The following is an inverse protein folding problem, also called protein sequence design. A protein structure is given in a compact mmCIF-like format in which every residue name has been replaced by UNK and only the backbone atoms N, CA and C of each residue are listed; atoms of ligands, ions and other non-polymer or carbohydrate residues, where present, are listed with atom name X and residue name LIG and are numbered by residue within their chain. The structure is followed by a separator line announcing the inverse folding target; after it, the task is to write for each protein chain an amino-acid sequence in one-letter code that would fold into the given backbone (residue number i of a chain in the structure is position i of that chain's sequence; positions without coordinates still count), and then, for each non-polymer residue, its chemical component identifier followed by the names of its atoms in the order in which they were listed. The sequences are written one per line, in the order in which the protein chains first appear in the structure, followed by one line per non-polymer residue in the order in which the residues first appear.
data_IF_685352817784
#
_entry.id   IF_685352817784
#
_cell.length_a   1.000
_cell.length_b   1.000
_cell.length_c   1.000
_cell.angle_alpha   90.00
_cell.angle_beta   90.00
_cell.angle_gamma   90.00
#
_symmetry.space_group_name_H-M   'P 1'
#
loop_
_entity.id
_entity.type
_entity.pdbx_description
1 polymer ?
#
# COMPACT_ATOMS: atom_id res chain seq x y z
N UNK A 1 -13.65 -24.27 -34.01
CA UNK A 1 -12.93 -24.77 -33.06
C UNK A 1 -12.96 -24.17 -31.89
N UNK A 2 -12.82 -24.98 -30.62
CA UNK A 2 -12.85 -24.19 -29.59
C UNK A 2 -11.56 -23.27 -28.83
N UNK A 3 -11.85 -21.88 -28.95
CA UNK A 3 -10.55 -21.60 -28.16
C UNK A 3 -9.99 -22.27 -26.91
N UNK A 4 -9.17 -22.64 -26.65
CA UNK A 4 -8.42 -22.89 -25.37
C UNK A 4 -8.19 -21.92 -24.39
N UNK A 5 -8.86 -21.91 -23.04
CA UNK A 5 -8.16 -20.95 -22.27
C UNK A 5 -6.73 -20.63 -22.21
N UNK A 6 -6.52 -20.15 -22.20
CA UNK A 6 -4.75 -19.72 -21.26
C UNK A 6 -5.08 -20.05 -19.89
N UNK A 7 -4.54 -20.88 -19.25
CA UNK A 7 -4.33 -20.84 -18.23
C UNK A 7 -3.07 -19.77 -17.41
N UNK A 8 -3.34 -18.86 -17.47
CA UNK A 8 -2.55 -17.55 -16.71
C UNK A 8 -2.31 -17.76 -15.50
N UNK A 9 -2.39 -19.01 -14.26
CA UNK A 9 -2.80 -18.61 -13.37
C UNK A 9 -1.81 -18.60 -12.13
N UNK A 10 -0.46 -19.21 -12.01
CA UNK A 10 0.24 -19.00 -11.50
C UNK A 10 1.23 -17.87 -11.21
N UNK A 11 1.43 -16.84 -11.84
CA UNK A 11 2.42 -15.93 -11.81
C UNK A 11 1.38 -14.34 -11.03
N UNK A 12 0.59 -14.93 -11.13
CA UNK A 12 -0.84 -13.51 -10.77
C UNK A 12 -0.72 -13.63 -9.28
N UNK A 13 -0.49 -14.70 -8.78
CA UNK A 13 -0.49 -14.66 -7.08
C UNK A 13 0.82 -14.19 -6.34
N UNK A 14 1.93 -14.16 -7.24
CA UNK A 14 2.94 -13.33 -6.39
C UNK A 14 3.34 -11.73 -6.67
N UNK A 15 1.70 -11.24 -7.41
CA UNK A 15 1.69 -9.91 -6.63
C UNK A 15 2.57 -9.37 -8.24
N UNK A 16 3.33 -9.78 -9.10
CA UNK A 16 3.73 -9.13 -10.39
C UNK A 16 2.44 -9.11 -11.49
N UNK A 17 2.18 -7.80 -11.25
CA UNK A 17 1.19 -7.35 -12.07
C UNK A 17 2.70 -7.34 -13.37
N UNK A 18 1.88 -7.76 -14.78
CA UNK A 18 2.67 -7.44 -16.36
C UNK A 18 2.82 -6.34 -16.41
N UNK A 19 3.62 -4.79 -16.49
CA UNK A 19 3.71 -4.12 -16.62
C UNK A 19 3.65 -3.45 -17.80
N UNK A 20 3.78 -4.79 -18.52
CA UNK A 20 3.93 -4.90 -19.98
C UNK A 20 2.52 -4.87 -21.02
N UNK A 21 1.64 -4.96 -20.32
CA UNK A 21 -0.11 -4.88 -21.25
C UNK A 21 -0.19 -3.27 -21.66
N UNK A 22 0.24 -3.16 -23.16
CA UNK A 22 -0.44 -2.25 -24.27
C UNK A 22 -1.42 -1.44 -23.73
N UNK A 23 -1.24 -0.14 -22.93
CA UNK A 23 -2.59 0.76 -22.48
C UNK A 23 -3.42 0.47 -23.73
N UNK A 24 -4.73 0.04 -23.25
CA UNK A 24 -5.85 0.08 -24.43
C UNK A 24 -6.46 1.71 -24.72
N UNK A 25 -5.75 2.22 -23.45
CA UNK A 25 -6.21 3.91 -23.40
C UNK A 25 -5.01 4.78 -24.09
N UNK A 26 -5.61 5.29 -25.98
CA UNK A 26 -4.58 6.23 -26.56
C UNK A 26 -4.07 7.44 -25.60
N UNK A 27 -2.52 7.72 -25.34
CA UNK A 27 -2.25 8.78 -24.71
C UNK A 27 -3.05 10.02 -25.24
N UNK A 28 -4.35 10.72 -24.87
CA UNK A 28 -5.09 11.65 -25.90
C UNK A 28 -6.35 12.29 -25.02
N UNK A 29 -6.96 13.32 -25.48
CA UNK A 29 -8.16 13.86 -25.55
C UNK A 29 -9.12 13.14 -24.43
N UNK A 30 -9.40 13.37 -23.49
CA UNK A 30 -10.83 12.79 -22.71
C UNK A 30 -11.93 12.98 -23.60
N UNK A 31 -12.62 12.53 -23.38
CA UNK A 31 -14.30 12.65 -24.49
C UNK A 31 -15.12 13.63 -23.27
N UNK A 32 -15.18 14.57 -24.46
CA UNK A 32 -16.41 15.57 -24.07
C UNK A 32 -18.13 14.69 -24.31
N UNK A 33 -18.64 14.60 -23.54
CA UNK A 33 -19.96 13.85 -23.79
C UNK A 33 -20.83 14.91 -23.68
N UNK A 34 -21.67 15.72 -24.58
CA UNK A 34 -22.89 16.62 -23.70
C UNK A 34 -24.09 15.71 -23.40
N UNK A 35 -24.99 16.92 -22.33
CA UNK A 35 -26.13 16.19 -22.20
C UNK A 35 -27.11 15.50 -23.45
N UNK A 36 -26.67 15.85 -24.71
CA UNK A 36 -27.86 15.04 -25.18
C UNK A 36 -27.58 13.75 -25.32
N UNK A 37 -25.97 13.22 -25.09
CA UNK A 37 -25.34 12.12 -25.29
C UNK A 37 -25.74 11.07 -23.81
N UNK A 38 -25.53 12.19 -23.17
CA UNK A 38 -26.10 11.06 -21.26
C UNK A 38 -28.16 10.79 -21.90
N UNK A 39 -28.98 11.79 -22.63
CA UNK A 39 -30.31 11.38 -22.76
C UNK A 39 -30.54 10.56 -23.43
N UNK A 40 -29.30 10.30 -24.53
CA UNK A 40 -29.90 9.19 -25.56
C UNK A 40 -28.98 7.59 -25.24
N UNK A 41 -28.49 8.02 -24.34
CA UNK A 41 -27.90 6.25 -23.43
C UNK A 41 -29.49 6.16 -22.47
N UNK A 42 -29.28 7.07 -21.75
CA UNK A 42 -30.72 6.93 -20.89
C UNK A 42 -31.81 6.24 -21.37
N UNK A 43 -32.26 6.52 -23.24
CA UNK A 43 -33.50 5.87 -23.26
C UNK A 43 -33.36 4.77 -24.11
N UNK A 44 -32.06 4.86 -24.77
CA UNK A 44 -31.57 3.54 -26.00
C UNK A 44 -31.20 2.51 -25.18
N UNK A 45 -30.69 2.48 -23.88
CA UNK A 45 -29.60 1.38 -22.81
C UNK A 45 -30.11 1.31 -22.26
N UNK A 46 -31.13 0.06 -21.77
CA UNK A 46 -31.38 -0.25 -20.28
C UNK A 46 -30.58 -0.89 -19.10
N UNK A 47 -29.05 -1.18 -20.15
CA UNK A 47 -28.07 -1.66 -19.32
C UNK A 47 -27.54 -0.39 -18.42
N UNK A 48 -27.36 0.84 -19.44
CA UNK A 48 -26.88 1.86 -19.02
C UNK A 48 -27.59 2.82 -18.35
N UNK A 49 -29.07 2.29 -17.97
CA UNK A 49 -30.37 2.77 -17.26
C UNK A 49 -30.25 1.95 -15.68
N UNK A 50 -29.55 1.03 -15.95
CA UNK A 50 -29.71 -0.25 -14.83
C UNK A 50 -28.30 0.21 -13.76
N UNK A 51 -27.09 -0.24 -14.68
CA UNK A 51 -26.25 0.60 -14.03
C UNK A 51 -26.32 1.94 -13.25
N UNK A 52 -26.69 2.95 -13.73
CA UNK A 52 -26.69 4.39 -13.54
C UNK A 52 -27.71 4.10 -12.02
N UNK A 53 -28.74 3.31 -12.08
CA UNK A 53 -29.43 3.44 -10.47
C UNK A 53 -28.79 2.53 -9.46
N UNK A 54 -27.86 1.45 -10.03
CA UNK A 54 -26.99 0.97 -9.45
C UNK A 54 -25.92 1.69 -8.25
N UNK A 55 -25.30 2.34 -9.16
CA UNK A 55 -24.10 3.42 -9.05
C UNK A 55 -24.88 4.60 -7.95
N UNK A 56 -26.12 5.11 -7.99
CA UNK A 56 -26.72 6.15 -6.74
C UNK A 56 -27.34 5.04 -5.68
N UNK A 57 -27.57 3.59 -5.70
CA UNK A 57 -27.60 2.95 -4.41
C UNK A 57 -26.52 2.78 -3.90
N UNK A 58 -25.34 2.55 -4.68
CA UNK A 58 -23.89 2.22 -3.90
C UNK A 58 -23.50 3.39 -3.36
N UNK A 59 -23.51 4.50 -3.87
CA UNK A 59 -23.24 6.17 -3.27
C UNK A 59 -24.13 6.82 -2.62
N UNK A 60 -25.34 5.82 -2.20
CA UNK A 60 -26.43 6.24 -1.51
C UNK A 60 -26.81 7.95 -1.56
N UNK A 61 -26.80 8.33 -2.86
CA UNK A 61 -27.04 10.00 -3.51
C UNK A 61 -27.59 9.59 -5.34
N UNK A 62 -28.37 10.76 -5.23
CA UNK A 62 -28.63 10.81 -6.97
C UNK A 62 -27.07 11.81 -7.74
N UNK A 63 -27.12 10.93 -9.07
CA UNK A 63 -26.00 11.42 -9.42
C UNK A 63 -26.21 12.93 -10.64
N UNK A 64 -25.60 14.08 -10.30
CA UNK A 64 -25.92 15.05 -11.04
C UNK A 64 -25.09 14.64 -12.89
N UNK A 65 -26.27 15.77 -13.65
CA UNK A 65 -25.78 15.44 -15.01
C UNK A 65 -24.26 15.45 -15.36
N UNK A 66 -23.03 15.96 -14.36
CA UNK A 66 -21.44 16.15 -14.86
C UNK A 66 -21.25 14.28 -14.65
N UNK A 67 -21.75 14.27 -13.43
CA UNK A 67 -21.63 12.63 -12.78
C UNK A 67 -22.25 11.93 -14.23
N UNK A 68 -23.36 11.89 -14.48
CA UNK A 68 -23.56 11.07 -15.38
C UNK A 68 -22.53 10.64 -17.21
N UNK A 69 -22.49 12.23 -17.35
CA UNK A 69 -21.49 12.24 -18.27
C UNK A 69 -19.51 11.48 -18.24
N UNK A 70 -19.32 11.50 -16.90
CA UNK A 70 -18.50 11.38 -16.42
C UNK A 70 -18.87 8.89 -16.43
N UNK A 71 -19.94 8.83 -16.37
CA UNK A 71 -20.01 7.47 -15.62
C UNK A 71 -20.62 7.22 -17.70
N UNK A 72 -20.85 7.91 -18.47
CA UNK A 72 -21.01 7.80 -19.64
C UNK A 72 -19.98 7.24 -20.41
N UNK A 73 -18.99 8.01 -19.52
CA UNK A 73 -17.01 7.34 -20.02
C UNK A 73 -16.67 6.52 -20.01
N UNK A 74 -17.15 6.00 -18.62
CA UNK A 74 -16.69 4.92 -17.94
C UNK A 74 -16.79 3.37 -19.46
N UNK A 75 -18.26 3.59 -19.75
CA UNK A 75 -18.83 3.12 -20.62
C UNK A 75 -18.55 2.65 -21.61
N UNK A 76 -18.52 3.89 -22.53
CA UNK A 76 -17.96 4.46 -24.06
C UNK A 76 -17.27 4.38 -24.21
N UNK A 77 -16.08 4.89 -23.80
CA UNK A 77 -14.70 5.08 -23.94
C UNK A 77 -13.75 4.01 -23.18
N UNK A 78 -14.19 4.00 -21.76
CA UNK A 78 -12.83 3.50 -21.03
C UNK A 78 -13.15 0.92 -21.06
N UNK A 79 -14.72 1.00 -21.76
CA UNK A 79 -15.04 0.10 -22.12
C UNK A 79 -15.03 -1.11 -21.07
N UNK A 80 -15.79 -0.29 -20.03
CA UNK A 80 -15.95 -0.86 -18.50
C UNK A 80 -16.88 -1.73 -18.43
N UNK A 81 -17.46 -2.93 -18.51
CA UNK A 81 -18.57 -3.57 -18.09
C UNK A 81 -19.16 -3.09 -16.43
N UNK A 82 -20.83 -3.05 -16.58
CA UNK A 82 -21.45 -2.20 -15.16
C UNK A 82 -20.62 -3.03 -13.53
N UNK A 83 -20.82 -4.73 -14.21
CA UNK A 83 -19.78 -5.17 -12.87
C UNK A 83 -18.53 -5.00 -12.34
N UNK A 84 -17.83 -4.50 -12.94
CA UNK A 84 -16.39 -3.61 -12.94
C UNK A 84 -16.22 -2.39 -12.56
N UNK A 85 -17.25 -1.56 -13.03
CA UNK A 85 -17.57 -0.52 -12.79
C UNK A 85 -18.21 -0.56 -11.21
N UNK A 86 -18.88 -0.97 -10.81
CA UNK A 86 -19.77 -1.51 -9.59
C UNK A 86 -18.53 -1.98 -8.27
N UNK A 87 -17.53 -2.68 -9.04
CA UNK A 87 -16.22 -3.48 -8.28
C UNK A 87 -15.43 -1.93 -7.84
N UNK A 88 -15.42 -1.34 -8.93
CA UNK A 88 -14.79 -0.05 -8.79
C UNK A 88 -14.95 1.06 -7.89
N UNK A 89 -16.43 1.04 -7.95
CA UNK A 89 -17.11 2.30 -6.79
C UNK A 89 -16.90 1.50 -5.35
N UNK A 90 -16.92 -0.04 -5.33
CA UNK A 90 -17.01 -0.31 -4.24
C UNK A 90 -15.76 -0.26 -2.92
N UNK A 91 -14.96 -0.34 -4.50
CA UNK A 91 -13.51 0.03 -3.83
C UNK A 91 -12.97 1.43 -3.67
N UNK A 92 -13.06 2.44 -4.13
CA UNK A 92 -13.29 3.40 -4.00
C UNK A 92 -13.73 4.00 -2.90
N UNK A 93 -14.63 3.38 -2.45
CA UNK A 93 -15.79 3.34 -1.21
C UNK A 93 -14.90 2.88 -0.30
N UNK A 94 -14.30 1.92 0.05
CA UNK A 94 -13.66 0.70 1.18
C UNK A 94 -12.47 2.22 1.40
N UNK A 95 -11.51 2.50 0.39
CA UNK A 95 -10.51 3.20 0.60
C UNK A 95 -10.54 4.13 1.21
N UNK A 96 -11.79 5.11 0.69
CA UNK A 96 -11.85 6.20 1.46
C UNK A 96 -11.84 6.54 2.68
N UNK A 97 -12.89 5.30 3.25
CA UNK A 97 -13.04 4.15 4.61
C UNK A 97 -11.88 4.42 5.21
N UNK A 98 -10.95 3.42 4.88
CA UNK A 98 -9.43 3.11 5.62
C UNK A 98 -8.89 4.67 5.34
N UNK A 99 -9.21 5.62 4.95
CA UNK A 99 -8.47 7.19 5.20
C UNK A 99 -9.02 7.59 5.89
N UNK A 100 -10.05 7.14 6.91
CA UNK A 100 -10.91 8.03 7.90
C UNK A 100 -11.92 9.07 7.36
N UNK A 101 -12.44 8.93 6.14
CA UNK A 101 -13.47 9.27 5.31
C UNK A 101 -14.91 8.76 5.41
N UNK A 102 -15.98 10.32 6.31
CA UNK A 102 -17.03 8.89 6.51
C UNK A 102 -17.98 9.84 5.34
N UNK A 103 -17.58 10.35 4.11
CA UNK A 103 -18.02 10.89 3.09
C UNK A 103 -18.01 9.56 2.22
N UNK A 104 -18.67 9.23 0.79
CA UNK A 104 -18.61 8.64 -0.28
C UNK A 104 -17.83 9.37 -1.17
N UNK A 105 -16.54 9.00 -1.77
CA UNK A 105 -16.00 9.34 -2.90
C UNK A 105 -16.98 10.05 -4.60
N UNK A 106 -16.77 11.26 -4.25
CA UNK A 106 -17.37 11.68 -5.82
C UNK A 106 -17.04 10.79 -7.08
N UNK A 107 -17.99 10.66 -7.89
CA UNK A 107 -17.69 10.31 -9.57
C UNK A 107 -16.58 10.60 -9.99
N UNK A 108 -15.70 12.43 -9.91
CA UNK A 108 -14.56 12.61 -10.27
C UNK A 108 -13.12 12.09 -9.71
N UNK A 109 -13.33 11.36 -7.86
CA UNK A 109 -12.57 10.69 -7.93
C UNK A 109 -12.82 9.49 -8.29
N UNK A 110 -13.65 8.81 -8.75
CA UNK A 110 -13.86 7.28 -8.85
C UNK A 110 -13.16 7.03 -10.53
N UNK A 111 -13.50 8.55 -11.07
CA UNK A 111 -12.74 8.19 -12.61
C UNK A 111 -11.47 8.33 -13.15
N UNK A 112 -10.64 9.09 -11.64
CA UNK A 112 -9.27 9.15 -11.44
C UNK A 112 -9.19 7.20 -11.63
N UNK A 113 -9.42 6.35 -10.61
CA UNK A 113 -8.90 5.50 -10.21
C UNK A 113 -9.51 4.53 -11.55
N UNK A 114 -10.45 4.66 -12.71
CA UNK A 114 -11.33 3.87 -13.86
C UNK A 114 -9.41 4.65 -14.70
N UNK A 115 -9.58 5.90 -14.97
CA UNK A 115 -8.34 5.58 -15.55
C UNK A 115 -6.96 4.50 -15.50
N UNK A 116 -6.77 4.92 -13.99
CA UNK A 116 -5.64 4.11 -13.49
C UNK A 116 -5.70 2.71 -13.70
N UNK A 117 -7.01 1.83 -13.22
CA UNK A 117 -7.14 0.46 -13.94
C UNK A 117 -7.36 0.34 -15.35
N UNK A 118 -7.82 1.07 -16.05
CA UNK A 118 -7.57 0.89 -17.68
C UNK A 118 -6.25 0.91 -17.98
N UNK A 119 -5.59 2.17 -17.71
CA UNK A 119 -3.73 2.15 -17.82
C UNK A 119 -3.36 0.90 -17.63
N UNK A 120 -4.06 0.05 -16.75
CA UNK A 120 -3.73 -1.49 -16.06
C UNK A 120 -3.90 -3.06 -16.37
N UNK A 121 -4.63 -2.44 -17.63
CA UNK A 121 -5.43 -3.42 -18.02
C UNK A 121 -6.71 -3.89 -17.48
N UNK A 122 -7.12 -3.59 -16.06
CA UNK A 122 -8.22 -4.05 -15.31
C UNK A 122 -9.51 -3.64 -16.07
N UNK A 123 -9.75 -4.65 -16.97
CA UNK A 123 -11.18 -4.69 -17.62
C UNK A 123 -12.36 -5.47 -17.20
N UNK A 124 -12.02 -6.73 -16.47
CA UNK A 124 -12.76 -7.87 -16.01
C UNK A 124 -12.90 -8.18 -14.81
N UNK A 125 -14.12 -8.60 -14.89
CA UNK A 125 -14.45 -9.02 -12.94
C UNK A 125 -13.56 -10.00 -12.01
N UNK A 126 -12.67 -10.60 -13.40
CA UNK A 126 -11.55 -11.31 -12.47
C UNK A 126 -10.46 -10.45 -11.85
N UNK A 127 -9.91 -9.67 -13.03
CA UNK A 127 -9.02 -8.95 -12.77
C UNK A 127 -9.28 -7.53 -11.74
N UNK A 128 -10.39 -7.33 -12.04
CA UNK A 128 -10.61 -6.39 -10.71
C UNK A 128 -10.53 -6.90 -9.38
N UNK A 129 -11.48 -8.15 -9.33
CA UNK A 129 -11.45 -8.70 -7.83
C UNK A 129 -9.69 -8.98 -7.71
N UNK A 130 -9.23 -9.56 -8.63
CA UNK A 130 -7.87 -9.85 -8.18
C UNK A 130 -7.04 -8.82 -7.46
N UNK A 131 -6.98 -7.47 -8.63
CA UNK A 131 -6.49 -6.64 -7.98
C UNK A 131 -6.52 -5.71 -6.59
N UNK A 132 -8.27 -6.03 -6.14
CA UNK A 132 -8.95 -5.62 -4.84
C UNK A 132 -7.65 -6.76 -3.97
N UNK A 133 -8.37 -8.04 -3.98
CA UNK A 133 -7.69 -8.79 -3.30
C UNK A 133 -5.76 -8.27 -2.95
N UNK A 134 -5.07 -8.11 -3.99
CA UNK A 134 -3.69 -7.81 -3.65
C UNK A 134 -3.88 -6.28 -3.02
N UNK A 135 -4.45 -5.65 -3.64
CA UNK A 135 -4.16 -4.05 -2.43
C UNK A 135 -4.77 -4.46 -0.81
N UNK A 136 -6.37 -5.15 -0.47
CA UNK A 136 -6.34 -5.90 0.59
C UNK A 136 -5.02 -6.63 1.58
N UNK A 137 -4.37 -7.30 0.80
CA UNK A 137 -3.67 -8.30 1.98
C UNK A 137 -2.29 -7.01 2.24
N UNK A 138 -2.35 -6.54 0.68
CA UNK A 138 -1.28 -5.11 0.80
C UNK A 138 -1.35 -4.33 2.12
N UNK A 139 -2.89 -3.09 2.22
CA UNK A 139 -2.52 -2.64 3.36
C UNK A 139 -3.18 -3.44 4.10
N UNK A 140 -3.58 -4.89 4.85
CA UNK A 140 -3.38 -5.58 5.85
C UNK A 140 -1.87 -5.64 6.33
N UNK A 141 -0.98 -6.09 5.72
CA UNK A 141 0.61 -5.81 6.30
C UNK A 141 0.89 -5.24 6.65
N UNK A 142 1.26 -3.73 6.13
CA UNK A 142 1.08 -1.77 6.26
C UNK A 142 -0.01 -1.95 7.92
N UNK A 143 -0.78 -2.64 7.66
CA UNK A 143 -1.62 -2.16 8.88
C UNK A 143 -0.98 -3.16 10.67
N UNK A 144 -0.29 -4.07 10.20
CA UNK A 144 0.11 -5.04 11.14
C UNK A 144 1.28 -4.27 11.26
N UNK A 145 2.54 -4.22 10.20
CA UNK A 145 3.43 -3.29 10.54
C UNK A 145 3.29 -1.89 11.26
N UNK A 146 2.47 -1.07 10.78
CA UNK A 146 2.15 0.31 12.03
C UNK A 146 1.93 -0.09 13.18
N UNK A 147 1.19 -0.95 13.85
CA UNK A 147 1.17 -1.83 15.31
C UNK A 147 2.45 -2.19 15.48
N UNK A 148 3.27 -2.85 14.96
CA UNK A 148 4.66 -3.42 15.43
C UNK A 148 5.48 -2.12 15.87
N UNK A 149 5.37 -0.99 15.30
CA UNK A 149 6.37 0.60 15.17
C UNK A 149 5.28 0.93 16.19
N UNK A 150 4.21 0.81 16.74
CA UNK A 150 3.75 1.53 17.47
C UNK A 150 2.97 2.95 16.79
N UNK A 151 2.84 2.79 15.48
CA UNK A 151 1.88 4.12 14.50
C UNK A 151 0.51 4.11 14.92
N UNK A 152 -0.12 4.70 15.99
CA UNK A 152 -1.68 5.01 15.99
C UNK A 152 -2.60 5.66 15.74
N UNK A 153 -3.49 6.00 15.13
CA UNK A 153 -4.53 7.06 15.35
C UNK A 153 -4.34 7.96 13.62
N UNK A 154 -3.09 7.55 13.37
CA UNK A 154 -2.63 8.08 11.47
C UNK A 154 -2.37 7.67 10.82
N UNK A 155 -2.21 8.10 9.65
CA UNK A 155 -1.85 7.47 7.97
C UNK A 155 -0.34 7.80 8.05
N UNK A 156 0.42 6.95 7.74
CA UNK A 156 1.95 6.81 7.51
C UNK A 156 1.92 8.25 5.86
N UNK A 157 2.85 8.94 6.47
CA UNK A 157 2.94 9.78 5.23
C UNK A 157 3.75 9.09 4.03
N UNK A 158 3.95 10.03 3.18
CA UNK A 158 4.35 9.02 1.53
C UNK A 158 6.18 8.65 1.78
N UNK A 159 6.80 9.16 2.47
CA UNK A 159 7.93 9.12 2.94
C UNK A 159 7.99 7.61 3.80
N UNK A 160 7.29 7.84 4.81
CA UNK A 160 6.87 6.52 6.14
C UNK A 160 6.50 5.71 5.15
N UNK A 161 5.31 5.65 4.28
CA UNK A 161 4.95 4.16 3.41
C UNK A 161 6.12 3.62 2.36
N UNK A 162 6.90 4.69 1.83
CA UNK A 162 8.31 3.81 0.99
C UNK A 162 8.98 3.10 2.06
N UNK A 163 9.46 3.78 2.83
CA UNK A 163 10.08 2.74 3.94
C UNK A 163 9.71 1.26 4.34
N UNK A 164 8.16 1.51 4.48
CA UNK A 164 7.10 0.57 4.95
C UNK A 164 6.82 -0.54 4.26
N UNK A 165 6.96 -0.16 2.88
CA UNK A 165 7.25 -0.92 1.68
C UNK A 165 8.54 -1.59 1.75
N UNK A 166 9.41 -1.29 1.81
CA UNK A 166 10.75 -1.60 1.44
C UNK A 166 11.12 -2.67 2.28
N UNK A 167 10.25 -3.08 3.22
CA UNK A 167 10.42 -3.68 4.48
C UNK A 167 9.87 -4.89 4.29
N UNK A 168 8.64 -4.20 3.92
CA UNK A 168 7.63 -5.85 3.56
C UNK A 168 8.18 -6.75 2.12
N UNK A 169 9.23 -5.54 1.11
CA UNK A 169 9.28 -6.46 -0.04
C UNK A 169 10.90 -6.84 -0.09
N UNK A 170 11.42 -6.77 1.48
CA UNK A 170 12.63 -7.43 1.92
C UNK A 170 12.42 -8.99 2.46
N UNK A 171 10.72 -9.61 2.84
CA UNK A 171 10.57 -10.36 3.26
C UNK A 171 10.53 -9.99 4.86
N UNK A 172 10.49 -8.99 5.49
CA UNK A 172 11.30 -8.86 6.94
C UNK A 172 9.92 -9.37 7.89
N UNK A 173 10.17 -10.53 8.55
CA UNK A 173 8.98 -10.90 9.66
C UNK A 173 8.59 -9.57 10.72
N UNK A 174 7.72 -9.74 11.35
CA UNK A 174 7.37 -9.36 12.14
C UNK A 174 7.96 -9.39 13.32
N UNK A 175 8.97 -10.45 13.81
CA UNK A 175 9.53 -10.40 15.11
C UNK A 175 11.08 -9.87 14.40
N UNK A 176 11.71 -9.30 13.73
CA UNK A 176 12.74 -8.74 13.08
C UNK A 176 12.16 -7.62 13.13
N UNK A 177 11.25 -7.09 12.34
CA UNK A 177 10.31 -5.65 12.45
C UNK A 177 10.86 -5.05 13.99
N UNK A 178 9.80 -5.77 14.88
CA UNK A 178 9.74 -5.58 16.34
C UNK A 178 11.13 -5.37 16.90
N UNK A 179 12.26 -6.32 16.65
CA UNK A 179 13.98 -6.06 17.03
C UNK A 179 14.66 -4.73 16.53
N UNK A 180 13.89 -4.67 15.01
CA UNK A 180 14.61 -3.03 15.04
C UNK A 180 13.90 -1.89 15.17
N UNK A 181 12.96 -1.99 15.21
CA UNK A 181 12.12 -1.30 16.23
C UNK A 181 12.53 -0.45 17.71
N UNK A 182 12.40 -1.96 18.51
CA UNK A 182 13.20 -1.68 19.89
C UNK A 182 14.42 -1.15 19.68
N UNK A 183 15.68 -1.60 18.99
CA UNK A 183 16.76 -1.14 18.91
C UNK A 183 16.87 0.20 18.49
N UNK A 184 16.06 0.72 17.34
CA UNK A 184 15.57 1.75 16.79
C UNK A 184 15.47 2.89 18.51
N UNK A 185 14.94 2.79 19.27
CA UNK A 185 14.06 3.07 20.32
C UNK A 185 15.02 3.23 21.16
N UNK A 186 15.67 2.63 21.56
CA UNK A 186 16.94 2.17 22.34
C UNK A 186 18.08 3.25 22.14
N UNK A 187 18.40 3.21 20.93
CA UNK A 187 19.81 4.33 20.42
C UNK A 187 19.09 5.74 20.23
N UNK A 188 18.05 5.73 19.46
CA UNK A 188 17.96 7.05 19.15
C UNK A 188 16.36 7.51 20.11
N UNK A 189 16.32 7.17 21.15
CA UNK A 189 14.81 7.86 21.79
C UNK A 189 13.66 7.58 21.62
N UNK A 190 13.33 7.33 20.29
CA UNK A 190 12.11 7.18 19.26
C UNK A 190 12.25 6.67 18.06
N UNK A 191 11.05 6.19 17.68
CA UNK A 191 10.94 5.70 16.10
C UNK A 191 11.74 6.75 15.02
N UNK A 192 13.07 6.17 14.24
CA UNK A 192 13.85 7.03 13.47
C UNK A 192 13.83 6.20 12.44
N UNK A 193 13.13 6.41 10.96
CA UNK A 193 12.59 5.69 10.11
C UNK A 193 14.36 5.45 9.43
N UNK A 194 15.19 6.10 9.12
CA UNK A 194 16.37 6.37 8.39
C UNK A 194 16.91 5.19 9.18
N UNK A 195 17.47 5.23 10.77
CA UNK A 195 18.02 4.13 11.43
C UNK A 195 17.59 3.11 11.19
N UNK A 196 16.29 3.10 11.41
CA UNK A 196 15.92 1.36 11.63
C UNK A 196 15.92 0.85 9.99
N UNK A 197 15.78 1.87 9.26
CA UNK A 197 16.29 1.11 7.46
C UNK A 197 17.23 0.58 7.48
N UNK A 198 18.51 1.16 8.21
CA UNK A 198 20.16 0.91 8.22
C UNK A 198 20.24 -0.89 8.88
N UNK A 199 19.21 -0.80 10.16
CA UNK A 199 19.58 -2.12 10.92
C UNK A 199 18.63 -3.13 9.57
N UNK A 200 17.81 -3.18 9.18
CA UNK A 200 17.11 -4.30 8.84
C UNK A 200 18.05 -4.09 7.28
N UNK A 201 18.26 -3.30 6.29
CA UNK A 201 19.01 -3.66 5.61
C UNK A 201 20.48 -3.77 5.69
N UNK A 202 21.06 -4.04 6.87
CA UNK A 202 22.23 -4.81 7.10
C UNK A 202 21.84 -5.97 7.68
N UNK A 203 20.90 -6.40 8.39
CA UNK A 203 20.63 -7.72 8.67
C UNK A 203 19.98 -8.59 7.63
N UNK A 204 19.50 -7.85 6.04
CA UNK A 204 19.15 -8.65 4.83
C UNK A 204 20.87 -8.59 4.14
N UNK A 205 21.63 -8.09 4.52
CA UNK A 205 22.83 -8.21 3.86
C UNK A 205 23.76 -9.45 4.31
N UNK A 206 23.52 -9.15 6.12
CA UNK A 206 23.63 -10.87 6.55
C UNK A 206 23.22 -12.15 6.32
N UNK A 207 22.30 -11.92 5.79
CA UNK A 207 21.34 -13.17 5.60
C UNK A 207 20.44 -13.97 6.74
N UNK A 208 20.30 -12.63 7.82
CA UNK A 208 19.37 -12.98 8.51
C UNK A 208 17.83 -13.20 8.42
N UNK A 209 17.18 -13.84 8.81
CA UNK A 209 15.67 -14.54 8.20
C UNK A 209 14.92 -14.73 9.30
N UNK A 210 15.66 -14.35 10.53
CA UNK A 210 15.15 -14.86 12.17
C UNK A 210 15.51 -13.60 12.96
N UNK A 211 15.03 -13.88 14.01
CA UNK A 211 15.07 -13.70 15.02
C UNK A 211 16.57 -14.45 16.02
N UNK A 212 16.88 -15.39 15.70
CA UNK A 212 17.35 -16.14 16.00
C UNK A 212 19.13 -16.07 15.40
N UNK A 213 18.85 -15.65 14.06
CA UNK A 213 19.59 -15.61 13.44
C UNK A 213 20.31 -13.94 13.86
N UNK A 214 19.80 -13.09 14.13
CA UNK A 214 20.05 -11.85 14.80
C UNK A 214 20.68 -11.49 16.69
N UNK A 215 19.83 -12.91 17.43
CA UNK A 215 20.53 -12.74 18.48
C UNK A 215 21.80 -13.32 18.34
N UNK A 216 21.86 -14.32 17.49
CA UNK A 216 23.40 -15.10 17.67
C UNK A 216 24.71 -14.37 16.99
N UNK A 217 24.02 -13.74 15.94
CA UNK A 217 25.19 -13.38 14.87
C UNK A 217 25.67 -11.65 15.07
N UNK A 218 24.53 -10.89 15.79
CA UNK A 218 24.66 -9.71 15.41
C UNK A 218 24.94 -8.80 16.88
N UNK A 219 25.87 -10.13 17.67
CA UNK A 219 26.48 -9.59 19.12
C UNK A 219 26.99 -8.27 19.08
N UNK A 220 28.11 -7.90 18.07
CA UNK A 220 28.54 -6.54 17.99
C UNK A 220 28.19 -5.17 18.48
N UNK A 221 26.45 -5.14 18.19
CA UNK A 221 26.19 -4.14 18.59
C UNK A 221 25.05 -3.60 19.94
N UNK A 222 25.80 -4.46 20.71
CA UNK A 222 24.81 -4.79 22.13
C UNK A 222 26.03 -4.06 23.22
N UNK A 223 27.38 -3.29 23.01
CA UNK A 223 28.07 -2.67 23.80
C UNK A 223 27.25 -1.20 24.01
N UNK A 224 26.50 -0.38 24.75
CA UNK A 224 25.97 0.69 25.26
C UNK A 224 27.59 1.59 24.90
N UNK A 225 27.31 2.43 23.67
CA UNK A 225 28.47 3.75 23.42
C UNK A 225 28.82 4.80 25.08
N UNK A 226 28.59 3.87 25.78
CA UNK A 226 28.80 4.93 27.29
C UNK A 226 30.26 4.25 28.22
N UNK A 227 30.25 3.02 27.89
CA UNK A 227 31.50 2.01 28.98
C UNK A 227 32.45 1.79 28.62
N UNK A 228 32.97 2.77 27.28
CA UNK A 228 34.69 2.31 27.39
C UNK A 228 35.05 3.78 27.87
N UNK A 229 34.85 3.54 29.58
CA UNK A 229 35.62 4.50 30.12
C UNK A 229 36.69 3.62 30.83
N UNK A 230 37.81 3.39 29.45
CA UNK A 230 39.08 2.92 30.19
C UNK A 230 39.63 4.45 31.37
N UNK A 231 39.42 3.92 32.55
CA UNK A 231 39.65 4.28 33.72
C UNK A 231 41.10 5.48 33.34
N UNK A 232 41.17 6.55 33.46
CA UNK A 232 42.54 7.02 33.07
C UNK A 232 43.67 6.73 34.39
N UNK A 233 44.92 6.66 33.93
CA UNK A 233 45.61 6.06 34.61
C UNK A 233 45.74 6.76 36.27
N UNK A 234 45.36 8.02 36.37
CA UNK A 234 44.84 8.60 37.28
C UNK A 234 43.90 8.36 38.37
N UNK A 235 42.83 7.27 37.81
CA UNK A 235 42.12 7.10 38.71
C UNK A 235 42.64 5.31 39.02
N UNK A 236 43.46 5.06 38.26
CA UNK A 236 43.98 3.41 38.53
C UNK A 236 45.14 3.81 39.61
N UNK A 237 45.82 4.96 40.24
CA UNK A 237 46.59 5.35 40.79
C UNK A 237 45.95 5.48 41.90
N UNK A 238 44.74 6.36 41.74
CA UNK A 238 44.32 6.88 43.37
C UNK A 238 43.75 5.30 43.98
N UNK A 239 43.09 4.04 43.07
CA UNK A 239 42.56 3.49 43.62
C UNK A 239 44.19 2.30 43.98
N UNK A 240 45.22 2.65 43.36
CA UNK A 240 46.27 1.70 44.33
C UNK A 240 47.00 2.70 45.16
N UNK A 241 46.80 3.73 45.80
CA UNK A 241 47.25 4.44 46.84
C UNK A 241 45.96 3.97 47.94
N UNK A 242 44.87 3.97 47.37
CA UNK A 242 43.76 3.83 48.68
C UNK A 242 44.01 1.81 49.42
N UNK A 243 44.73 1.41 48.05
CA UNK A 243 44.93 -0.25 48.48
C UNK A 243 46.10 -0.06 49.13
N UNK A 244 47.30 0.60 50.00
CA UNK A 244 48.62 1.04 50.21
C UNK A 244 48.39 1.55 51.30
N UNK A 245 47.48 2.71 51.38
CA UNK A 245 47.35 3.36 53.30
C UNK A 245 46.57 2.43 54.06
N UNK A 246 45.46 0.91 54.02
CA UNK A 246 44.92 0.45 54.01
C UNK A 246 45.99 -1.35 54.72
#
# INVERSE_FOLDING_TARGET
APRSGCAAAPLRQLGLWPEDRPSRIAPGERPSYCEKDVLDAMDSDNTFRSLYGEVQRLLGRSLNTEELKILLGFVRYLGLTADVISLLVCYCKERARQRGSLRNPSLRTIEKEAYNWAERGIDTVEEAAAFIQAQNVRNSRLSRLMNLIQIRGRSLTAAEERYAQSWLDMGMDDELISMAYERTCLNTGGLNWAYMNKILQRWQQQGFHSAEDVRTGDRKTNVPKGASGQLGEAELEAIQKVLQEG
#
